data_IF_240129612746
#
_entry.id   IF_240129612746
#
_cell.length_a   1.000
_cell.length_b   1.000
_cell.length_c   1.000
_cell.angle_alpha   90.00
_cell.angle_beta   90.00
_cell.angle_gamma   90.00
#
_symmetry.space_group_name_H-M   'P 1'
#
loop_
_entity.id
_entity.type
_entity.pdbx_description
1 polymer ?
#
# COMPACT_ATOMS: atom_id res chain seq x y z
N UNK A 1 -26.78 -9.26 -25.60
CA UNK A 1 -26.81 -8.07 -26.17
C UNK A 1 -25.71 -7.09 -25.66
N UNK A 2 -24.31 -7.29 -27.05
CA UNK A 2 -23.19 -6.31 -27.32
C UNK A 2 -22.51 -7.59 -28.28
N UNK A 3 -23.44 -7.09 -29.75
CA UNK A 3 -22.27 -7.23 -30.76
C UNK A 3 -22.81 -6.87 -31.61
N UNK A 4 -22.96 -5.55 -31.53
CA UNK A 4 -23.00 -4.71 -33.12
C UNK A 4 -21.75 -4.41 -33.66
N UNK A 5 -21.64 -4.76 -34.63
CA UNK A 5 -20.47 -5.26 -35.64
C UNK A 5 -19.47 -3.63 -36.02
N UNK A 6 -18.49 -3.62 -35.41
CA UNK A 6 -17.27 -2.50 -35.56
C UNK A 6 -17.96 -1.96 -36.62
N UNK A 7 -18.40 -0.34 -36.84
CA UNK A 7 -18.91 0.53 -38.18
C UNK A 7 -17.57 0.48 -38.87
N UNK A 8 -17.96 0.08 -40.56
CA UNK A 8 -17.35 0.02 -41.65
C UNK A 8 -16.65 1.13 -41.56
N UNK A 9 -15.83 1.60 -41.04
CA UNK A 9 -15.39 2.83 -41.57
C UNK A 9 -14.67 3.15 -42.94
N UNK A 10 -15.65 4.24 -43.83
CA UNK A 10 -14.97 4.22 -45.09
C UNK A 10 -13.76 4.82 -45.43
N UNK A 11 -13.06 4.23 -46.34
CA UNK A 11 -11.79 4.26 -46.61
C UNK A 11 -11.21 5.88 -46.46
N UNK A 12 -10.80 6.23 -45.50
CA UNK A 12 -10.21 7.45 -45.45
C UNK A 12 -9.46 7.57 -46.52
N UNK A 13 -9.89 8.76 -47.90
CA UNK A 13 -9.09 8.71 -49.03
C UNK A 13 -7.81 9.27 -48.47
N UNK A 14 -6.67 8.95 -48.99
CA UNK A 14 -5.20 9.51 -49.25
C UNK A 14 -5.18 11.42 -49.15
N UNK A 15 -6.02 11.81 -49.79
CA UNK A 15 -5.93 13.03 -49.66
C UNK A 15 -6.12 13.81 -48.37
N UNK A 16 -7.63 13.16 -47.34
CA UNK A 16 -7.34 13.43 -46.00
C UNK A 16 -6.50 12.96 -45.08
N UNK A 17 -5.43 12.12 -45.35
CA UNK A 17 -4.67 11.71 -44.58
C UNK A 17 -3.16 12.86 -44.91
N UNK A 18 -3.23 13.68 -46.09
CA UNK A 18 -2.33 14.51 -46.47
C UNK A 18 -3.14 15.50 -45.85
N UNK A 19 -3.94 15.79 -46.16
CA UNK A 19 -4.65 17.19 -44.99
C UNK A 19 -4.69 17.37 -43.47
N UNK A 20 -4.76 15.74 -42.80
CA UNK A 20 -4.05 15.69 -41.71
C UNK A 20 -2.52 16.25 -41.27
N UNK A 21 -1.84 15.68 -41.82
CA UNK A 21 -0.36 15.56 -42.25
C UNK A 21 -0.17 17.27 -42.26
N UNK A 22 -0.85 17.92 -43.18
CA UNK A 22 -0.66 19.11 -42.91
C UNK A 22 -1.63 19.93 -42.26
N UNK A 23 -2.12 19.21 -41.30
CA UNK A 23 -2.91 20.33 -39.72
C UNK A 23 -1.07 20.63 -38.97
N UNK A 24 -0.44 21.36 -38.93
CA UNK A 24 -0.06 22.07 -38.20
C UNK A 24 -0.78 22.36 -36.50
N UNK A 25 -0.96 21.37 -35.83
CA UNK A 25 -1.22 21.13 -34.33
C UNK A 25 -0.74 22.43 -33.92
N UNK A 26 -0.43 23.36 -33.95
CA UNK A 26 0.04 24.64 -33.15
C UNK A 26 -1.17 25.28 -31.95
N UNK A 27 -2.14 23.95 -31.74
CA UNK A 27 -2.66 24.90 -30.34
C UNK A 27 -1.95 25.14 -29.05
N UNK A 28 -1.62 25.97 -28.84
CA UNK A 28 -0.45 26.72 -28.09
C UNK A 28 -1.90 26.92 -26.99
N UNK A 29 -2.10 26.21 -26.39
CA UNK A 29 -3.20 26.69 -24.94
C UNK A 29 -1.35 27.87 -23.81
N UNK A 30 -1.55 28.74 -24.10
CA UNK A 30 -0.82 30.23 -23.20
C UNK A 30 -1.93 30.47 -22.08
N UNK A 31 -2.48 29.29 -21.55
CA UNK A 31 -3.21 29.54 -20.51
C UNK A 31 -2.97 28.64 -19.28
N UNK A 32 -2.22 27.54 -19.20
CA UNK A 32 -1.80 26.53 -18.42
C UNK A 32 -0.69 26.58 -17.42
N UNK A 33 -0.52 27.30 -16.56
CA UNK A 33 1.16 27.38 -15.91
C UNK A 33 1.23 25.77 -15.64
N UNK A 34 2.24 25.64 -15.71
CA UNK A 34 2.93 24.21 -15.69
C UNK A 34 2.34 23.60 -14.30
N UNK A 35 1.84 22.35 -14.41
CA UNK A 35 1.62 21.93 -12.98
C UNK A 35 3.34 21.94 -12.13
N UNK A 36 3.17 22.50 -10.87
CA UNK A 36 3.88 22.42 -9.90
C UNK A 36 4.55 20.94 -9.73
N UNK A 37 5.28 20.70 -9.64
CA UNK A 37 6.05 18.92 -9.57
C UNK A 37 6.15 19.27 -8.13
N UNK A 38 5.79 18.41 -7.64
CA UNK A 38 5.96 17.76 -5.93
C UNK A 38 7.35 17.57 -6.06
N UNK A 39 8.15 18.67 -4.96
CA UNK A 39 9.28 17.71 -4.76
C UNK A 39 9.30 16.60 -3.77
N UNK A 40 9.09 15.72 -4.57
CA UNK A 40 8.92 14.47 -3.98
C UNK A 40 10.74 14.10 -3.79
N UNK A 41 10.98 14.06 -2.46
CA UNK A 41 12.71 13.64 -1.83
C UNK A 41 12.50 11.77 -2.41
N UNK A 42 13.46 11.89 -3.24
CA UNK A 42 13.62 10.52 -4.04
C UNK A 42 14.26 9.15 -3.18
N UNK A 43 14.60 9.80 -1.36
CA UNK A 43 14.35 9.13 -0.31
C UNK A 43 12.85 8.50 0.28
N UNK A 44 11.91 9.19 0.21
CA UNK A 44 10.63 9.10 0.35
C UNK A 44 9.68 8.46 -0.67
N UNK A 45 10.24 8.22 -1.92
CA UNK A 45 9.90 7.60 -3.43
C UNK A 45 10.62 6.12 -3.79
N UNK A 46 11.92 6.00 -2.54
CA UNK A 46 12.03 4.45 -2.64
C UNK A 46 11.11 3.63 -1.97
N UNK A 47 10.96 2.04 -2.31
CA UNK A 47 10.41 1.30 -1.75
C UNK A 47 11.24 0.99 -0.16
N UNK A 48 10.05 1.36 0.99
CA UNK A 48 10.83 1.18 2.80
C UNK A 48 11.35 -0.27 2.45
N UNK A 49 13.06 0.06 2.27
CA UNK A 49 14.26 -0.92 2.48
C UNK A 49 13.69 -1.95 3.57
N UNK A 50 13.41 -3.11 2.84
CA UNK A 50 13.01 -4.42 3.74
C UNK A 50 13.63 -4.52 4.89
N UNK A 51 14.75 -4.13 5.10
CA UNK A 51 15.72 -4.36 5.86
C UNK A 51 15.57 -3.99 7.69
N UNK A 52 14.43 -2.60 7.63
CA UNK A 52 14.23 -2.17 9.01
C UNK A 52 12.83 -2.92 9.69
N UNK A 53 12.78 -3.51 10.33
CA UNK A 53 11.58 -3.96 10.85
C UNK A 53 10.18 -3.00 11.43
N UNK A 54 9.30 -2.59 10.41
CA UNK A 54 8.23 -1.94 10.43
C UNK A 54 7.78 -1.65 11.81
N UNK A 55 7.65 -2.51 12.59
CA UNK A 55 6.84 -2.98 14.02
C UNK A 55 7.64 -2.93 15.01
N UNK A 56 7.90 -2.97 16.53
CA UNK A 56 9.01 -3.43 17.30
C UNK A 56 8.49 -4.88 18.07
N UNK A 57 7.80 -5.53 17.30
CA UNK A 57 7.47 -6.95 17.77
C UNK A 57 8.61 -7.91 18.32
N UNK A 58 8.81 -8.79 18.95
CA UNK A 58 9.82 -9.50 19.40
C UNK A 58 9.25 -11.03 19.15
N UNK A 59 9.78 -11.91 19.33
CA UNK A 59 9.28 -13.46 19.75
C UNK A 59 9.25 -13.84 20.99
N UNK A 60 8.38 -14.12 21.70
CA UNK A 60 7.89 -13.93 22.81
C UNK A 60 6.54 -13.04 23.22
N UNK A 61 6.87 -11.97 22.32
CA UNK A 61 5.82 -10.44 22.91
C UNK A 61 4.22 -11.17 22.68
N UNK A 62 2.93 -10.90 23.42
CA UNK A 62 1.99 -10.81 23.72
C UNK A 62 1.42 -9.87 22.78
N UNK A 63 0.32 -10.64 21.96
CA UNK A 63 -0.18 -9.79 20.55
C UNK A 63 -1.38 -10.09 20.70
N UNK A 64 -2.23 -9.09 20.01
CA UNK A 64 -3.72 -9.44 20.40
C UNK A 64 -3.91 -9.41 18.75
N UNK A 65 -4.82 -10.33 17.79
CA UNK A 65 -5.23 -10.39 16.71
C UNK A 65 -6.53 -9.52 16.25
N UNK A 66 -6.41 -8.45 15.73
CA UNK A 66 -7.93 -7.75 15.23
C UNK A 66 -8.62 -8.60 14.31
N UNK A 67 -9.60 -8.90 14.45
CA UNK A 67 -10.75 -9.50 13.68
C UNK A 67 -11.45 -8.33 13.05
N UNK A 68 -11.99 -9.08 11.58
CA UNK A 68 -13.30 -8.13 11.26
C UNK A 68 -14.09 -8.98 10.56
N UNK A 69 -15.28 -9.49 11.59
CA UNK A 69 -16.23 -10.49 11.08
C UNK A 69 -17.47 -9.41 10.43
N UNK A 70 -17.39 -9.88 9.29
CA UNK A 70 -18.81 -9.29 8.80
C UNK A 70 -20.39 -9.18 9.62
N UNK A 71 -20.82 -10.37 10.42
CA UNK A 71 -21.51 -10.53 11.09
C UNK A 71 -21.64 -10.04 12.51
N UNK A 72 -22.12 -8.73 12.89
CA UNK A 72 -22.38 -7.80 13.80
C UNK A 72 -20.72 -7.16 14.21
N UNK A 73 -21.27 -6.14 15.21
CA UNK A 73 -19.89 -5.27 16.01
C UNK A 73 -19.66 -5.60 16.99
N UNK A 74 -19.56 -7.14 17.39
CA UNK A 74 -19.13 -7.50 18.58
C UNK A 74 -17.72 -7.49 18.20
N UNK A 75 -16.60 -6.87 19.56
CA UNK A 75 -15.48 -6.95 19.57
C UNK A 75 -15.36 -8.02 20.17
N UNK A 76 -14.94 -8.94 20.02
CA UNK A 76 -14.45 -10.31 20.01
C UNK A 76 -12.68 -9.85 20.67
N UNK A 77 -12.96 -9.62 21.81
CA UNK A 77 -11.04 -9.59 22.09
C UNK A 77 -10.71 -10.80 22.08
N UNK A 78 -9.86 -11.23 20.87
CA UNK A 78 -9.51 -12.48 20.79
C UNK A 78 -8.36 -12.67 22.12
N UNK A 79 -7.92 -13.81 22.67
CA UNK A 79 -6.88 -14.55 23.40
C UNK A 79 -5.85 -13.64 23.33
N UNK A 80 -4.96 -13.36 23.94
CA UNK A 80 -3.70 -12.97 23.91
C UNK A 80 -2.93 -14.31 23.01
N UNK A 81 -2.09 -13.47 22.05
CA UNK A 81 -1.64 -15.27 21.28
C UNK A 81 0.37 -14.32 21.49
N UNK A 82 0.97 -15.44 21.36
CA UNK A 82 2.73 -15.62 21.46
C UNK A 82 3.33 -15.22 20.40
N UNK A 83 3.76 -14.29 19.80
CA UNK A 83 4.84 -14.32 18.75
C UNK A 83 5.63 -15.26 19.18
N UNK A 84 5.66 -16.22 17.62
CA UNK A 84 6.72 -17.08 17.45
C UNK A 84 8.00 -16.76 16.44
N UNK A 85 7.64 -15.50 15.21
CA UNK A 85 8.03 -15.32 14.37
C UNK A 85 7.80 -13.72 14.09
N UNK A 86 9.22 -13.18 13.86
CA UNK A 86 8.71 -11.67 13.06
C UNK A 86 9.85 -11.23 11.93
N UNK A 87 9.07 -10.81 10.93
CA UNK A 87 9.55 -10.20 9.85
C UNK A 87 9.11 -8.73 9.31
N UNK A 88 10.20 -7.90 8.68
CA UNK A 88 10.04 -6.50 8.79
C UNK A 88 8.51 -6.06 8.86
N UNK A 89 7.29 -6.68 8.39
CA UNK A 89 6.17 -5.90 7.80
C UNK A 89 5.08 -7.24 8.26
N UNK A 90 4.92 -8.77 8.73
CA UNK A 90 4.39 -9.64 8.96
C UNK A 90 5.17 -10.32 10.16
N UNK A 91 3.70 -10.97 11.34
CA UNK A 91 4.34 -11.88 12.19
C UNK A 91 3.71 -12.82 12.16
N UNK A 92 4.56 -14.21 12.34
CA UNK A 92 3.45 -15.52 13.07
C UNK A 92 3.21 -15.61 14.40
N UNK A 93 2.36 -15.75 14.37
CA UNK A 93 1.72 -15.48 15.85
C UNK A 93 1.18 -17.15 16.34
N UNK A 94 1.18 -17.69 17.46
CA UNK A 94 0.92 -19.33 18.19
C UNK A 94 -0.38 -19.13 17.39
N UNK A 95 -1.11 -20.51 17.09
CA UNK A 95 -2.34 -20.77 16.71
C UNK A 95 -2.92 -20.49 15.50
N UNK A 96 -1.86 -19.45 14.67
CA UNK A 96 -2.79 -19.33 13.58
C UNK A 96 -1.92 -19.43 12.74
N UNK A 97 -2.35 -20.56 11.35
CA UNK A 97 -1.24 -21.23 9.96
C UNK A 97 -0.60 -19.91 9.58
N UNK A 98 -1.31 -18.98 9.03
CA UNK A 98 -0.96 -17.23 8.37
C UNK A 98 -0.25 -16.64 8.83
N UNK A 99 0.54 -15.45 8.09
CA UNK A 99 1.46 -14.59 8.60
C UNK A 99 0.40 -13.52 8.94
N UNK A 100 0.51 -12.93 9.90
CA UNK A 100 -0.45 -11.73 10.39
C UNK A 100 0.14 -10.44 10.21
N UNK A 101 0.14 -9.55 9.18
CA UNK A 101 0.39 -8.46 9.06
C UNK A 101 0.00 -7.49 10.43
N UNK A 102 1.59 -6.76 10.03
CA UNK A 102 1.77 -5.72 11.60
C UNK A 102 0.43 -4.58 12.28
N UNK A 103 0.14 -4.05 10.95
CA UNK A 103 -1.02 -3.60 11.09
C UNK A 103 -2.51 -3.76 12.09
N UNK A 104 -2.43 -5.55 11.68
CA UNK A 104 -3.71 -5.98 12.45
C UNK A 104 -3.58 -6.50 13.95
N UNK A 105 -2.19 -6.18 13.90
CA UNK A 105 -1.60 -6.33 15.90
C UNK A 105 -1.91 -5.78 16.48
N UNK A 106 -2.27 -5.78 17.88
CA UNK A 106 -2.36 -4.78 18.89
C UNK A 106 -0.98 -5.37 19.98
N UNK A 107 -0.05 -4.61 20.50
CA UNK A 107 0.65 -5.32 21.29
C UNK A 107 0.01 -4.85 23.00
N UNK A 108 0.32 -5.89 23.76
CA UNK A 108 -0.40 -5.86 25.24
C UNK A 108 0.50 -4.76 25.90
N UNK A 109 0.00 -3.50 26.41
CA UNK A 109 0.86 -2.82 27.46
C UNK A 109 1.61 -3.85 28.22
N UNK A 110 3.16 -3.74 28.00
CA UNK A 110 3.63 -4.33 28.82
C UNK A 110 4.30 -2.89 29.10
N UNK A 111 4.05 -2.54 30.94
CA UNK A 111 4.11 -1.50 31.39
C UNK A 111 5.90 -1.85 31.81
N UNK A 112 6.37 -0.77 31.48
CA UNK A 112 7.82 -0.93 31.59
C UNK A 112 9.07 -1.59 31.46
N UNK A 113 9.59 -1.97 29.97
CA UNK A 113 10.69 -2.67 30.55
C UNK A 113 11.63 -2.02 30.45
N UNK A 114 12.28 -1.63 31.57
CA UNK A 114 13.12 -0.70 32.34
C UNK A 114 14.86 -0.25 30.94
N UNK A 115 14.64 1.00 31.02
CA UNK A 115 16.06 1.26 30.22
C UNK A 115 17.24 0.41 31.09
N UNK A 116 17.96 -0.11 30.54
CA UNK A 116 19.10 -0.43 31.33
C UNK A 116 20.07 0.53 31.67
N UNK A 117 19.81 0.07 32.97
CA UNK A 117 20.72 1.13 34.15
C UNK A 117 22.20 1.05 33.54
N UNK A 118 22.86 1.66 33.13
CA UNK A 118 24.00 2.12 32.48
C UNK A 118 24.83 2.57 33.91
N UNK A 119 25.31 0.99 34.68
CA UNK A 119 26.26 1.33 35.77
C UNK A 119 27.81 2.27 35.41
N UNK A 120 28.22 2.83 36.32
CA UNK A 120 29.31 3.54 35.90
C UNK A 120 30.58 2.48 35.86
#
# INVERSE_FOLDING_TARGET
MYSRPPPILPKIREELKAEIHNYSYSSSCRLCSPPRRPSINIRDALPVSTSDPVHPFQPGDSVWVKKFTTQGLTPALQVPHTVILTTPTAVKVNDIPTWVHHSRLKGGKQNGRSRPLQTP
#
